data_IF_755568474316
#
_entry.id   IF_755568474316
#
_cell.length_a   1.000
_cell.length_b   1.000
_cell.length_c   1.000
_cell.angle_alpha   90.00
_cell.angle_beta   90.00
_cell.angle_gamma   90.00
#
_symmetry.space_group_name_H-M   'P 1'
#
loop_
_entity.id
_entity.type
_entity.pdbx_description
1 polymer ?
#
# COMPACT_ATOMS: atom_id res chain seq x y z
N UNK A 1 5.66 14.83 28.17
CA UNK A 1 6.02 15.40 27.37
C UNK A 1 4.35 15.35 26.51
N UNK A 2 4.34 16.25 25.78
CA UNK A 2 2.80 16.59 24.99
C UNK A 2 2.68 15.10 24.16
N UNK A 3 1.56 14.33 24.67
CA UNK A 3 1.09 13.18 23.43
C UNK A 3 0.03 13.73 22.51
N UNK A 4 0.30 14.48 21.95
CA UNK A 4 -0.80 15.01 20.61
C UNK A 4 -0.88 14.47 19.51
N UNK A 5 0.48 13.80 19.44
CA UNK A 5 0.59 13.22 17.70
C UNK A 5 -0.07 11.74 18.03
N UNK A 6 -0.08 11.13 19.20
CA UNK A 6 -1.14 9.73 19.82
C UNK A 6 -2.62 9.89 19.80
N UNK A 7 -2.46 10.96 20.03
CA UNK A 7 -4.50 11.68 19.97
C UNK A 7 -4.96 10.77 18.58
N UNK A 8 -5.93 10.12 18.53
CA UNK A 8 -6.87 9.64 17.05
C UNK A 8 -7.26 10.59 16.38
N UNK A 9 -8.09 11.33 17.83
CA UNK A 9 -9.16 12.21 17.36
C UNK A 9 -8.79 13.66 17.16
N UNK A 10 -7.68 14.17 17.44
CA UNK A 10 -7.26 15.12 17.04
C UNK A 10 -7.85 16.22 15.78
N UNK A 11 -8.24 17.03 16.46
CA UNK A 11 -8.87 17.72 15.69
C UNK A 11 -8.60 18.79 14.42
N UNK A 12 -8.75 18.94 13.65
CA UNK A 12 -8.41 19.97 12.74
C UNK A 12 -8.14 21.17 13.02
N UNK A 13 -7.59 22.04 13.01
CA UNK A 13 -7.74 23.50 13.16
C UNK A 13 -8.43 24.76 12.42
N UNK A 14 -9.17 25.46 12.47
CA UNK A 14 -9.89 26.40 11.72
C UNK A 14 -8.94 26.14 10.60
N UNK A 15 -9.43 25.90 9.00
CA UNK A 15 -8.70 26.43 7.68
C UNK A 15 -8.89 27.61 7.78
N UNK A 16 -8.01 28.40 7.67
CA UNK A 16 -7.85 30.05 7.63
C UNK A 16 -6.38 30.31 6.77
N UNK A 17 -6.78 31.04 5.66
CA UNK A 17 -5.81 31.14 4.80
C UNK A 17 -5.38 33.00 4.42
N UNK A 18 -4.00 33.08 5.33
CA UNK A 18 -3.20 34.20 5.42
C UNK A 18 -2.81 35.13 4.07
N UNK A 19 -2.72 36.54 3.92
CA UNK A 19 -1.86 37.27 2.99
C UNK A 19 -0.57 36.90 3.08
N UNK A 20 0.42 36.58 2.15
CA UNK A 20 1.72 36.26 2.25
C UNK A 20 2.31 37.05 0.94
N UNK A 21 3.51 37.95 1.16
CA UNK A 21 3.92 38.69 -0.40
C UNK A 21 5.05 37.88 -0.81
N UNK A 22 5.55 36.72 -0.25
CA UNK A 22 6.26 35.66 -0.23
C UNK A 22 6.28 34.09 -0.98
N UNK A 23 6.35 33.96 -1.40
CA UNK A 23 5.91 32.84 -2.42
C UNK A 23 6.53 31.70 -2.37
N UNK A 24 8.34 32.45 -2.56
CA UNK A 24 9.14 31.27 -3.84
C UNK A 24 9.14 30.21 -3.07
N UNK A 25 8.77 29.63 -1.81
CA UNK A 25 8.74 28.45 -0.96
C UNK A 25 7.70 27.14 -1.67
N UNK A 26 7.10 27.99 -2.27
CA UNK A 26 5.64 26.91 -2.41
C UNK A 26 6.02 26.46 -3.36
N UNK A 27 6.11 26.51 -4.60
CA UNK A 27 6.93 25.52 -5.87
C UNK A 27 8.00 24.36 -5.11
N UNK A 28 8.62 24.91 -4.23
CA UNK A 28 9.22 23.33 -3.68
C UNK A 28 8.82 22.78 -2.64
N UNK A 29 7.84 23.29 -1.86
CA UNK A 29 6.74 22.43 -1.02
C UNK A 29 6.16 21.62 -1.88
N UNK A 30 5.41 22.01 -2.71
CA UNK A 30 4.76 21.49 -3.84
C UNK A 30 5.41 20.22 -4.64
N UNK A 31 6.71 20.13 -5.26
CA UNK A 31 7.62 19.46 -5.35
C UNK A 31 7.98 18.33 -4.35
N UNK A 32 8.25 18.90 -2.86
CA UNK A 32 8.57 17.83 -1.86
C UNK A 32 7.11 16.77 -1.53
N UNK A 33 5.71 17.32 -1.93
CA UNK A 33 5.06 16.70 -1.60
C UNK A 33 4.77 16.00 -3.07
N UNK A 34 4.50 16.20 -4.19
CA UNK A 34 4.45 15.52 -5.18
C UNK A 34 5.39 14.23 -5.23
N UNK A 35 6.86 14.41 -5.32
CA UNK A 35 7.67 13.14 -4.65
C UNK A 35 7.61 12.43 -4.09
N UNK A 36 6.75 12.98 -2.55
CA UNK A 36 6.41 11.97 -1.87
C UNK A 36 4.93 10.75 -2.55
N UNK A 37 3.91 11.49 -3.07
CA UNK A 37 2.73 11.17 -3.84
C UNK A 37 3.63 10.02 -4.77
N UNK A 38 4.43 10.34 -5.76
CA UNK A 38 5.11 9.11 -6.53
C UNK A 38 5.67 8.52 -5.75
N UNK A 39 6.73 8.11 -4.63
CA UNK A 39 7.36 7.25 -4.51
C UNK A 39 6.51 6.47 -3.58
N UNK A 40 5.69 7.22 -2.84
CA UNK A 40 4.90 6.43 -1.96
C UNK A 40 4.25 5.10 -2.52
N UNK A 41 3.05 6.09 -3.92
CA UNK A 41 2.04 5.47 -4.45
C UNK A 41 2.87 3.91 -4.89
N UNK A 42 3.97 3.66 -5.47
CA UNK A 42 4.50 2.88 -5.82
C UNK A 42 4.26 1.36 -4.83
N UNK A 43 4.47 1.50 -3.07
CA UNK A 43 4.22 0.53 -2.17
C UNK A 43 3.12 0.46 -1.56
N UNK A 44 2.25 1.93 -1.91
CA UNK A 44 0.91 1.71 -0.75
C UNK A 44 0.12 0.91 -1.37
N UNK A 45 -0.22 0.59 -3.02
CA UNK A 45 -1.41 -0.23 -3.45
C UNK A 45 -1.09 -1.91 -2.85
N UNK A 46 0.37 -2.50 -2.70
CA UNK A 46 0.63 -3.50 -2.69
C UNK A 46 0.35 -3.61 -1.23
N UNK A 47 1.16 -2.56 -0.28
CA UNK A 47 1.07 -2.58 1.32
C UNK A 47 -0.70 -3.23 1.46
N UNK A 48 -1.45 -1.84 1.44
CA UNK A 48 -3.09 -1.85 1.14
C UNK A 48 -3.35 -3.26 0.99
N UNK A 49 -2.84 -3.90 -0.25
CA UNK A 49 -3.62 -5.95 -0.74
C UNK A 49 -2.70 -6.71 0.50
N UNK A 50 -1.73 -6.60 0.67
CA UNK A 50 -1.16 -7.30 1.90
C UNK A 50 -1.44 -7.04 3.23
N UNK A 51 -2.58 -6.37 3.57
CA UNK A 51 -2.67 -5.79 5.02
C UNK A 51 -4.15 -6.54 4.99
N UNK A 52 -4.95 -6.86 3.97
CA UNK A 52 -6.37 -6.80 3.28
C UNK A 52 -5.82 -8.63 3.66
N UNK A 53 -4.90 -8.66 2.80
CA UNK A 53 -4.83 -10.46 2.82
C UNK A 53 -4.61 -10.86 4.65
N UNK A 54 -3.81 -10.20 5.31
CA UNK A 54 -3.52 -10.79 6.83
C UNK A 54 -4.77 -10.52 7.56
N UNK A 55 -5.48 -9.77 7.11
CA UNK A 55 -6.80 -9.59 7.52
C UNK A 55 -8.16 -11.02 7.64
N UNK A 56 -8.41 -11.35 6.63
CA UNK A 56 -8.84 -12.31 5.29
C UNK A 56 -8.28 -13.58 6.58
N UNK A 57 -7.16 -13.62 6.48
CA UNK A 57 -6.20 -14.53 7.39
C UNK A 57 -6.32 -14.75 8.70
N UNK A 58 -6.69 -13.90 9.11
CA UNK A 58 -6.91 -14.09 10.80
C UNK A 58 -8.43 -14.13 10.68
N UNK A 59 -9.54 -13.50 10.44
CA UNK A 59 -10.56 -14.12 9.87
C UNK A 59 -11.18 -15.26 10.11
N UNK A 60 -10.49 -16.00 8.86
CA UNK A 60 -10.10 -17.63 8.86
C UNK A 60 -10.01 -18.96 9.46
N UNK A 61 -8.90 -18.00 10.94
CA UNK A 61 -7.83 -18.33 11.60
C UNK A 61 -8.75 -18.33 13.19
N UNK A 62 -9.53 -16.96 13.07
CA UNK A 62 -9.77 -16.60 14.66
C UNK A 62 -10.30 -17.74 15.94
N UNK A 63 -10.81 -18.92 14.82
CA UNK A 63 -11.18 -20.02 15.99
C UNK A 63 -10.59 -21.41 16.20
N UNK A 64 -9.44 -21.40 15.12
CA UNK A 64 -8.70 -22.36 15.37
C UNK A 64 -7.29 -21.37 16.33
N UNK A 65 -6.74 -20.58 16.66
CA UNK A 65 -5.96 -19.99 17.08
C UNK A 65 -6.00 -18.47 18.06
N UNK A 66 -7.53 -18.61 18.59
CA UNK A 66 -8.01 -17.64 19.27
C UNK A 66 -6.84 -17.83 21.15
N UNK A 67 -6.21 -18.71 21.43
CA UNK A 67 -5.48 -18.90 22.12
C UNK A 67 -3.78 -18.58 21.81
N UNK A 68 -3.43 -18.65 21.07
CA UNK A 68 -2.30 -18.73 20.63
C UNK A 68 -1.27 -17.32 20.59
N UNK A 69 -0.04 -17.19 20.89
CA UNK A 69 0.23 -15.66 21.68
C UNK A 69 1.03 -15.17 19.71
N UNK A 70 1.72 -15.97 19.52
CA UNK A 70 1.90 -15.52 17.50
C UNK A 70 0.14 -15.01 17.39
N UNK A 71 -0.85 -15.42 17.17
CA UNK A 71 -2.40 -14.80 17.05
C UNK A 71 -2.62 -13.77 17.52
N UNK A 72 -2.76 -13.82 18.31
CA UNK A 72 -2.70 -12.26 19.25
C UNK A 72 -1.57 -11.15 18.63
N UNK A 73 -0.53 -11.47 18.54
CA UNK A 73 0.22 -10.48 18.25
C UNK A 73 0.01 -10.42 16.97
N UNK A 74 -0.53 -10.96 16.09
CA UNK A 74 -0.93 -10.53 14.43
C UNK A 74 -2.15 -10.09 14.68
N UNK A 75 -3.38 -10.13 15.55
CA UNK A 75 -4.36 -9.36 16.31
C UNK A 75 -3.61 -7.94 16.34
N UNK A 76 -2.88 -7.87 17.30
CA UNK A 76 -2.09 -6.45 17.34
C UNK A 76 -1.63 -5.61 15.40
N UNK A 77 -0.86 -6.64 15.09
CA UNK A 77 -0.53 -5.91 13.67
C UNK A 77 -1.44 -5.59 13.05
N UNK A 78 -2.95 -6.18 13.21
CA UNK A 78 -3.80 -5.31 12.41
C UNK A 78 -4.73 -4.63 12.93
N UNK A 79 -4.80 -4.38 14.27
CA UNK A 79 -4.95 -3.14 14.80
C UNK A 79 -4.86 -1.73 14.49
N UNK A 80 -2.85 -2.18 14.09
CA UNK A 80 -2.00 -1.00 13.82
C UNK A 80 -2.13 -0.71 12.66
N UNK A 81 -2.32 -1.53 11.65
CA UNK A 81 -2.90 -1.43 9.87
C UNK A 81 -4.14 -1.08 10.11
N UNK A 82 -5.07 -1.39 10.78
CA UNK A 82 -6.60 -0.44 11.02
C UNK A 82 -6.30 1.02 10.99
N UNK A 83 -5.49 1.01 12.32
CA UNK A 83 -5.23 2.46 12.64
C UNK A 83 -4.74 3.29 11.65
N UNK A 84 -3.59 2.83 11.03
CA UNK A 84 -2.79 3.34 10.11
C UNK A 84 -3.69 3.75 8.60
N UNK A 85 -4.54 3.40 8.19
CA UNK A 85 -6.03 3.06 7.14
C UNK A 85 -6.74 4.20 7.38
N UNK A 86 -7.05 4.38 8.68
CA UNK A 86 -8.27 5.38 9.44
C UNK A 86 -7.41 6.92 9.90
N UNK A 87 -6.04 6.93 9.50
CA UNK A 87 -5.85 7.98 9.61
C UNK A 87 -5.91 8.80 8.42
N UNK A 88 -5.54 8.17 7.48
CA UNK A 88 -5.32 8.67 5.73
C UNK A 88 -5.05 9.99 5.67
N UNK A 89 -3.62 9.95 6.08
CA UNK A 89 -2.28 11.41 5.74
C UNK A 89 -2.62 11.33 4.17
N UNK A 90 -2.62 10.58 3.55
CA UNK A 90 -2.84 10.85 2.11
C UNK A 90 -3.62 12.01 1.69
N UNK A 91 -5.06 11.47 1.69
CA UNK A 91 -6.23 12.63 1.68
C UNK A 91 -5.56 13.95 2.59
N UNK A 92 -5.10 13.85 3.91
CA UNK A 92 -4.76 15.08 4.63
C UNK A 92 -3.87 16.10 3.59
N UNK A 93 -2.38 15.48 3.33
CA UNK A 93 -1.80 15.95 2.37
C UNK A 93 -2.20 16.47 1.23
N UNK A 94 -3.26 15.58 0.38
CA UNK A 94 -3.78 16.22 -0.78
C UNK A 94 -4.63 17.50 -0.52
N UNK A 95 -5.37 17.60 0.64
CA UNK A 95 -6.48 19.22 0.76
C UNK A 95 -5.06 20.03 1.36
N UNK A 96 -4.06 19.61 1.96
CA UNK A 96 -3.51 20.74 1.78
C UNK A 96 -2.50 21.50 1.15
N UNK A 97 -1.96 20.25 0.04
CA UNK A 97 -1.49 20.63 -1.39
C UNK A 97 -2.74 21.41 -2.32
N UNK A 98 -4.18 21.04 -2.18
CA UNK A 98 -4.65 21.87 -3.15
C UNK A 98 -4.92 22.72 -2.72
N UNK A 99 -4.71 22.96 -1.42
CA UNK A 99 -5.19 24.68 -0.78
C UNK A 99 -4.13 25.40 -0.67
N UNK A 100 -2.49 25.23 -1.69
CA UNK A 100 -1.74 26.17 -1.73
C UNK A 100 -1.70 26.62 -3.43
N UNK A 101 -1.16 27.85 -3.62
CA UNK A 101 -1.46 28.61 -4.92
C UNK A 101 -0.48 27.62 -5.71
N UNK A 102 -1.25 27.05 -7.08
CA UNK A 102 -0.60 26.59 -8.10
C UNK A 102 0.55 27.30 -9.09
N UNK A 103 0.58 28.58 -9.09
CA UNK A 103 1.66 28.97 -9.78
C UNK A 103 2.43 30.01 -8.80
N UNK A 104 3.45 29.70 -9.94
CA UNK A 104 4.77 31.23 -9.09
C UNK A 104 4.48 32.50 -9.23
N UNK A 105 3.42 33.26 -8.84
CA UNK A 105 3.21 34.70 -8.95
C UNK A 105 4.80 35.84 -8.15
N UNK A 106 5.00 36.73 -9.14
CA UNK A 106 6.09 37.43 -9.07
C UNK A 106 5.78 37.85 -8.00
N UNK A 107 7.13 38.48 -7.13
CA UNK A 107 7.92 39.49 -6.03
C UNK A 107 6.85 40.52 -5.67
N UNK A 108 6.15 40.45 -4.84
CA UNK A 108 5.25 41.53 -4.07
C UNK A 108 3.95 41.03 -4.22
N UNK A 109 3.45 40.57 -5.31
CA UNK A 109 1.92 39.71 -5.21
C UNK A 109 1.44 39.52 -3.76
N UNK A 110 0.08 39.56 -3.66
CA UNK A 110 0.14 39.33 -2.05
C UNK A 110 -0.92 37.97 -2.74
N UNK A 111 -0.30 36.95 -2.05
CA UNK A 111 -1.32 35.40 -1.92
C UNK A 111 -1.74 34.96 -0.75
N UNK A 112 -2.70 34.21 -0.84
CA UNK A 112 -3.45 33.69 0.21
C UNK A 112 -2.60 32.32 0.56
N UNK A 113 -1.94 32.17 1.79
CA UNK A 113 -1.94 30.63 2.06
C UNK A 113 -2.16 30.20 3.44
N UNK A 114 -2.46 28.73 3.96
CA UNK A 114 -3.22 28.43 4.68
C UNK A 114 -2.17 28.78 6.11
N UNK A 115 -2.81 28.87 7.09
CA UNK A 115 -2.03 29.21 8.40
C UNK A 115 -0.75 28.26 9.14
N UNK A 116 0.04 28.54 9.82
CA UNK A 116 1.03 27.82 9.84
C UNK A 116 0.12 26.54 11.10
N UNK A 117 -1.20 26.98 12.06
CA UNK A 117 -1.56 26.08 12.54
C UNK A 117 -2.03 24.38 11.65
N UNK A 118 -2.33 24.97 10.55
CA UNK A 118 -3.28 24.01 9.69
C UNK A 118 -1.39 23.12 9.22
N UNK A 119 -0.23 23.67 8.90
CA UNK A 119 0.83 23.43 8.93
C UNK A 119 1.10 22.20 10.01
N UNK A 120 1.07 22.52 11.09
CA UNK A 120 1.71 22.10 12.32
C UNK A 120 0.69 20.76 12.82
N UNK A 121 -0.52 20.89 12.59
CA UNK A 121 -1.43 19.93 12.36
C UNK A 121 -1.13 18.64 11.32
N UNK A 122 -0.47 18.77 9.85
CA UNK A 122 -0.37 17.65 8.82
C UNK A 122 1.24 17.87 9.74
N UNK A 123 2.18 18.34 9.92
CA UNK A 123 3.86 17.67 10.66
C UNK A 123 2.92 16.39 11.94
N UNK A 124 2.12 16.95 12.95
CA UNK A 124 2.06 16.27 14.26
C UNK A 124 1.36 14.95 13.34
N UNK A 125 0.65 15.16 12.38
CA UNK A 125 0.17 13.70 11.84
C UNK A 125 1.13 13.17 11.20
N UNK A 126 2.20 13.35 10.24
CA UNK A 126 2.77 12.94 9.83
C UNK A 126 3.84 11.73 10.85
N UNK A 127 3.93 12.58 12.20
CA UNK A 127 4.70 12.10 13.44
C UNK A 127 3.97 10.56 13.73
N UNK A 128 2.64 10.78 13.79
CA UNK A 128 1.86 9.64 14.41
C UNK A 128 1.57 8.62 13.20
N UNK A 129 1.80 9.55 11.77
CA UNK A 129 1.95 7.91 10.41
C UNK A 129 3.25 7.29 10.48
N UNK A 130 4.38 8.05 11.15
CA UNK A 130 5.93 7.14 11.36
C UNK A 130 5.58 6.41 12.39
N UNK A 131 5.32 6.86 13.73
CA UNK A 131 4.88 5.65 14.62
C UNK A 131 3.73 4.45 14.97
N UNK A 132 3.07 4.88 13.72
CA UNK A 132 2.40 3.75 13.45
C UNK A 132 3.21 2.62 12.66
N UNK A 133 3.98 3.28 11.82
CA UNK A 133 5.28 2.01 10.80
C UNK A 133 5.51 1.46 11.69
N UNK A 134 6.61 2.23 12.82
CA UNK A 134 7.36 1.36 13.53
C UNK A 134 6.62 0.36 14.80
N UNK A 135 5.16 1.06 15.02
CA UNK A 135 4.92 -0.26 15.77
C UNK A 135 4.25 -1.42 15.04
N UNK A 136 3.95 -1.22 13.76
CA UNK A 136 3.92 -2.28 13.13
C UNK A 136 4.59 -3.18 12.50
N UNK A 137 6.09 -2.35 12.60
CA UNK A 137 7.42 -3.45 12.46
C UNK A 137 7.50 -4.52 13.62
N UNK A 138 7.80 -3.13 14.81
CA UNK A 138 7.94 -4.11 16.17
C UNK A 138 6.70 -5.78 16.59
N UNK A 139 5.51 -5.11 15.64
CA UNK A 139 4.43 -6.23 15.75
C UNK A 139 4.97 -7.59 15.07
N UNK A 140 5.18 -7.06 13.35
CA UNK A 140 5.94 -8.02 12.64
C UNK A 140 6.77 -9.02 13.56
N UNK A 141 8.07 -8.30 14.41
CA UNK A 141 9.30 -8.70 14.42
C UNK A 141 8.69 -9.76 15.75
N UNK A 142 7.82 -9.55 16.45
CA UNK A 142 7.08 -10.79 17.28
C UNK A 142 6.47 -11.38 16.80
N UNK A 143 5.57 -11.49 15.83
CA UNK A 143 4.58 -12.11 15.07
C UNK A 143 5.40 -13.35 14.61
N UNK A 144 6.63 -12.65 13.58
CA UNK A 144 7.61 -13.55 12.99
C UNK A 144 8.56 -14.74 13.76
N UNK A 145 8.61 -13.87 15.18
CA UNK A 145 9.62 -14.90 15.98
C UNK A 145 8.76 -15.93 16.22
N UNK A 146 7.52 -16.00 16.61
CA UNK A 146 6.46 -16.89 17.01
C UNK A 146 6.46 -17.98 15.87
N UNK A 147 6.17 -17.46 14.75
CA UNK A 147 5.75 -18.49 13.61
C UNK A 147 7.01 -19.03 13.10
N UNK A 148 8.09 -18.54 12.92
CA UNK A 148 9.37 -19.36 12.83
C UNK A 148 9.31 -20.36 13.67
N UNK A 149 9.43 -20.03 15.02
CA UNK A 149 9.32 -21.36 16.06
C UNK A 149 8.25 -22.37 15.99
N UNK A 150 6.99 -21.94 15.64
CA UNK A 150 5.95 -23.17 14.99
C UNK A 150 6.50 -23.56 13.75
N UNK A 151 7.25 -22.88 12.51
CA UNK A 151 7.67 -24.00 11.58
C UNK A 151 8.88 -24.77 12.26
N UNK A 152 9.51 -24.52 12.84
CA UNK A 152 10.66 -25.40 13.28
C UNK A 152 9.94 -26.81 14.04
N UNK A 153 8.99 -26.50 14.73
CA UNK A 153 8.74 -27.99 15.50
C UNK A 153 7.46 -28.55 14.71
N UNK A 154 7.67 -28.12 13.53
CA UNK A 154 7.06 -28.56 12.46
C UNK A 154 5.42 -28.30 12.48
N UNK A 155 4.78 -27.57 13.45
CA UNK A 155 3.43 -27.56 13.73
C UNK A 155 2.79 -26.51 12.79
N UNK A 156 1.68 -26.70 11.99
CA UNK A 156 1.04 -25.74 11.11
C UNK A 156 1.78 -25.33 10.28
N UNK A 157 3.05 -26.22 9.92
CA UNK A 157 3.41 -25.51 8.75
C UNK A 157 3.30 -25.16 7.74
N UNK A 158 2.33 -25.77 6.67
CA UNK A 158 1.51 -24.27 5.65
C UNK A 158 0.80 -23.00 5.89
N UNK A 159 0.23 -22.91 6.92
CA UNK A 159 -0.37 -21.77 7.81
C UNK A 159 0.96 -20.53 8.44
N UNK A 160 2.00 -21.55 9.38
CA UNK A 160 2.63 -20.50 10.09
C UNK A 160 3.58 -20.38 8.74
N UNK A 161 3.68 -21.13 7.72
CA UNK A 161 4.40 -20.40 6.45
C UNK A 161 3.87 -19.43 5.54
N UNK A 162 2.94 -19.36 5.52
CA UNK A 162 1.86 -18.78 4.96
C UNK A 162 1.93 -16.88 5.81
N UNK A 163 1.80 -16.64 6.99
CA UNK A 163 1.52 -16.25 8.08
C UNK A 163 2.94 -15.59 8.19
N UNK A 164 4.17 -16.58 8.35
CA UNK A 164 5.46 -15.52 8.23
C UNK A 164 5.75 -15.12 6.90
N UNK A 165 5.15 -15.31 5.73
CA UNK A 165 5.37 -14.83 4.68
C UNK A 165 4.49 -13.59 4.54
N UNK A 166 3.53 -13.47 4.65
CA UNK A 166 2.90 -12.01 4.72
C UNK A 166 3.14 -11.06 5.43
N UNK A 167 4.07 -11.23 6.98
CA UNK A 167 4.38 -10.46 8.15
C UNK A 167 5.63 -9.63 7.62
N UNK A 168 6.34 -10.57 6.62
CA UNK A 168 7.47 -10.21 6.23
C UNK A 168 7.32 -9.45 5.19
N UNK A 169 6.86 -9.63 4.31
CA UNK A 169 5.97 -8.63 3.08
C UNK A 169 5.56 -7.34 3.81
N UNK A 170 4.63 -7.71 5.24
CA UNK A 170 4.06 -5.98 5.53
C UNK A 170 5.44 -5.40 6.23
N UNK A 171 6.19 -6.13 7.18
CA UNK A 171 7.50 -5.42 7.37
C UNK A 171 8.38 -4.64 6.39
N UNK A 172 8.61 -5.43 5.34
CA UNK A 172 9.74 -5.03 4.31
C UNK A 172 8.82 -3.37 4.07
N UNK A 173 7.69 -3.46 3.48
CA UNK A 173 6.94 -2.16 3.05
C UNK A 173 6.67 -1.62 3.95
N UNK A 174 6.22 -1.64 5.40
CA UNK A 174 6.20 -0.83 6.18
C UNK A 174 7.47 0.32 6.51
N UNK A 175 8.60 -0.42 6.45
CA UNK A 175 10.03 -0.26 6.38
C UNK A 175 10.37 1.10 5.46
N UNK A 176 10.01 0.88 3.96
CA UNK A 176 9.94 1.91 3.09
C UNK A 176 9.48 2.85 3.13
N UNK A 177 7.53 2.81 3.17
CA UNK A 177 6.61 3.73 3.69
C UNK A 177 7.73 4.81 5.14
N UNK A 178 7.85 3.86 5.97
CA UNK A 178 8.22 4.14 6.65
C UNK A 178 9.15 5.36 6.82
N UNK A 179 10.07 5.04 6.12
CA UNK A 179 11.47 5.82 5.56
C UNK A 179 11.10 7.15 4.97
N UNK A 180 9.93 6.61 3.63
CA UNK A 180 9.87 8.02 2.98
C UNK A 180 8.70 8.76 3.79
N UNK A 181 8.15 8.65 5.29
CA UNK A 181 7.42 9.34 5.84
C UNK A 181 8.42 10.60 6.69
N UNK A 182 9.44 9.64 7.13
CA UNK A 182 11.00 10.45 7.71
C UNK A 182 11.38 11.11 6.80
N UNK A 183 11.60 11.10 5.00
CA UNK A 183 12.41 12.18 4.50
C UNK A 183 11.42 13.19 4.27
N UNK A 184 10.23 12.70 4.27
CA UNK A 184 9.13 13.81 3.98
C UNK A 184 9.20 14.69 5.19
N UNK A 185 8.92 14.48 6.54
CA UNK A 185 8.96 15.32 7.60
C UNK A 185 10.32 16.38 7.52
N UNK A 186 11.61 15.81 7.32
CA UNK A 186 12.91 16.25 7.06
C UNK A 186 12.81 17.33 6.35
N UNK A 187 11.88 17.41 4.56
CA UNK A 187 11.79 18.29 3.72
C UNK A 187 10.57 19.19 3.93
N UNK A 188 9.99 18.73 5.45
CA UNK A 188 8.30 19.87 5.11
C UNK A 188 9.05 20.56 6.70
N UNK A 189 9.46 20.18 7.46
CA UNK A 189 10.22 20.54 8.71
C UNK A 189 10.67 22.81 8.55
N UNK A 190 11.41 22.26 7.45
CA UNK A 190 12.25 23.63 7.27
C UNK A 190 11.05 24.74 6.85
N UNK A 191 10.15 24.86 6.02
CA UNK A 191 8.83 25.69 5.75
C UNK A 191 8.23 25.90 6.98
N UNK A 192 8.09 25.25 7.94
CA UNK A 192 7.26 25.38 9.51
C UNK A 192 7.90 26.89 9.36
N UNK A 193 8.70 27.66 9.56
CA UNK A 193 9.58 29.24 9.45
C UNK A 193 8.49 30.34 8.82
N UNK A 194 8.41 29.49 7.39
CA UNK A 194 7.86 30.89 6.20
C UNK A 194 6.42 30.53 6.31
N UNK A 195 5.83 29.85 6.84
CA UNK A 195 4.38 30.11 7.10
C UNK A 195 3.75 31.07 7.81
N UNK A 196 2.95 31.88 7.61
CA UNK A 196 1.94 32.85 8.63
C UNK A 196 1.55 32.64 9.71
N UNK A 197 1.48 33.22 10.90
CA UNK A 197 0.84 32.66 11.94
C UNK A 197 -0.46 33.35 12.42
N UNK A 198 -1.62 32.59 12.93
CA UNK A 198 -2.70 33.20 12.74
C UNK A 198 -2.37 34.44 14.37
N UNK A 199 -3.27 35.49 14.31
CA UNK A 199 -2.84 36.74 14.94
C UNK A 199 -3.61 36.73 15.87
N UNK A 200 -5.11 36.05 15.74
CA UNK A 200 -6.36 35.54 16.12
C UNK A 200 -6.12 34.70 17.40
N UNK A 201 -5.06 34.44 18.56
CA UNK A 201 -5.07 33.02 18.99
C UNK A 201 -6.68 33.14 20.11
N UNK A 202 -7.34 32.08 19.28
CA UNK A 202 -8.28 32.03 20.32
C UNK A 202 -7.59 31.78 21.92
N UNK A 203 -8.12 32.01 22.94
CA UNK A 203 -8.08 32.23 24.18
C UNK A 203 -7.50 31.06 24.90
N UNK A 204 -6.98 29.76 24.12
CA UNK A 204 -6.91 28.66 24.45
C UNK A 204 -5.62 27.69 23.53
N UNK A 205 -4.78 28.53 23.45
CA UNK A 205 -3.38 29.32 22.84
C UNK A 205 -2.43 27.34 23.94
N UNK A 206 -2.99 26.65 23.94
CA UNK A 206 -2.22 25.22 24.39
C UNK A 206 -0.71 25.46 24.03
N UNK A 207 0.48 25.05 24.72
CA UNK A 207 1.91 25.56 24.61
C UNK A 207 2.58 25.07 23.02
N UNK A 208 3.17 25.96 22.42
CA UNK A 208 3.88 25.48 21.24
C UNK A 208 4.18 23.81 21.24
N UNK A 209 3.72 22.96 20.44
CA UNK A 209 4.21 21.78 20.66
C UNK A 209 5.97 21.54 19.70
N UNK A 210 6.93 20.81 20.63
CA UNK A 210 8.31 21.27 20.02
C UNK A 210 8.07 20.13 19.39
N UNK A 211 8.37 20.62 18.02
CA UNK A 211 8.47 19.73 16.59
C UNK A 211 10.28 19.00 17.45
N UNK A 212 10.33 17.77 16.89
CA UNK A 212 11.89 16.98 16.87
C UNK A 212 12.57 17.46 15.66
N UNK A 213 13.78 17.44 15.56
CA UNK A 213 15.21 18.00 15.15
C UNK A 213 14.85 16.17 13.82
N UNK A 214 14.81 15.03 14.31
CA UNK A 214 14.81 13.93 13.90
C UNK A 214 13.99 13.30 14.37
N UNK A 215 12.84 12.01 13.58
CA UNK A 215 11.92 11.72 13.98
C UNK A 215 12.92 10.28 14.45
N UNK A 216 13.79 9.53 14.20
CA UNK A 216 14.53 8.56 14.69
C UNK A 216 14.86 8.63 16.07
N UNK A 217 15.11 10.09 16.37
CA UNK A 217 15.83 10.50 17.96
C UNK A 217 14.77 10.52 19.10
N UNK A 218 13.53 10.53 18.61
CA UNK A 218 12.35 10.91 19.12
C UNK A 218 11.59 10.38 20.28
N UNK A 219 12.44 8.65 19.95
CA UNK A 219 12.20 7.42 21.39
C UNK A 219 13.86 7.18 21.75
N UNK A 220 15.05 7.20 21.82
CA UNK A 220 16.20 7.08 22.19
C UNK A 220 15.92 7.73 23.41
N UNK A 221 15.36 9.04 23.73
CA UNK A 221 15.34 9.06 25.37
C UNK A 221 14.54 8.93 26.14
N UNK A 222 13.73 7.68 26.07
CA UNK A 222 12.55 7.11 26.51
C UNK A 222 13.21 5.67 27.27
N UNK A 223 13.97 4.74 26.74
CA UNK A 223 14.39 3.39 26.81
C UNK A 223 15.54 3.01 27.62
N UNK A 224 16.37 4.65 28.13
CA UNK A 224 17.50 4.63 28.91
C UNK A 224 17.36 4.85 30.72
N UNK A 225 16.03 5.21 30.69
CA UNK A 225 15.50 5.61 32.02
C UNK A 225 14.75 4.52 33.07
N UNK A 226 14.59 3.76 32.77
CA UNK A 226 13.56 2.27 33.08
C UNK A 226 14.82 0.93 33.54
N UNK A 227 15.06 1.06 35.07
CA UNK A 227 15.88 0.04 35.79
C UNK A 227 15.47 -1.21 35.13
N UNK A 228 16.18 -1.69 33.84
CA UNK A 228 16.01 -3.59 33.78
C UNK A 228 16.47 -4.69 34.90
N UNK A 229 15.44 -4.50 35.43
CA UNK A 229 15.71 -5.79 36.52
C UNK A 229 14.74 -6.45 35.75
N UNK A 230 15.41 -8.15 35.67
CA UNK A 230 15.00 -9.29 35.11
C UNK A 230 14.92 -9.25 33.20
N UNK A 231 15.79 -9.59 32.62
CA UNK A 231 16.60 -10.31 31.48
C UNK A 231 17.36 -11.11 31.29
N UNK A 232 17.42 -12.29 31.60
CA UNK A 232 18.88 -13.13 31.66
C UNK A 232 18.73 -14.63 30.79
N UNK A 233 17.28 -14.80 30.05
CA UNK A 233 17.43 -15.59 29.40
C UNK A 233 17.45 -15.15 27.84
N UNK A 234 17.53 -14.06 27.67
CA UNK A 234 17.70 -13.77 25.93
C UNK A 234 18.88 -13.48 25.36
N UNK A 235 20.01 -13.21 26.58
CA UNK A 235 21.23 -13.26 26.10
C UNK A 235 21.89 -14.60 25.51
N UNK A 236 21.44 -15.60 25.65
CA UNK A 236 21.92 -17.29 25.47
C UNK A 236 21.36 -17.25 23.75
N UNK A 237 19.91 -17.06 23.90
CA UNK A 237 20.06 -17.24 22.53
C UNK A 237 20.27 -16.16 21.40
N UNK A 238 20.34 -15.27 21.76
CA UNK A 238 20.99 -14.18 20.55
C UNK A 238 22.86 -14.88 20.47
N UNK A 239 23.15 -15.03 21.23
CA UNK A 239 24.86 -16.02 21.20
C UNK A 239 24.62 -16.88 20.38
N UNK A 240 23.80 -18.15 20.41
CA UNK A 240 23.73 -19.32 19.91
C UNK A 240 23.36 -19.28 17.96
N UNK A 241 22.32 -18.12 18.23
CA UNK A 241 21.74 -17.38 16.79
C UNK A 241 22.76 -16.87 15.89
N UNK A 242 23.88 -15.73 16.78
CA UNK A 242 25.40 -15.27 16.07
C UNK A 242 26.24 -16.62 15.51
N UNK A 243 27.02 -17.63 16.44
CA UNK A 243 27.28 -18.31 16.22
C UNK A 243 27.25 -19.32 14.86
N UNK A 244 25.78 -19.46 14.73
CA UNK A 244 25.22 -19.91 13.44
C UNK A 244 25.55 -19.61 12.08
N UNK A 245 25.07 -18.11 12.31
CA UNK A 245 25.41 -17.35 10.59
C UNK A 245 27.30 -16.93 10.51
N UNK A 246 27.63 -17.25 11.52
CA UNK A 246 29.75 -17.52 11.42
C UNK A 246 30.04 -18.65 11.17
N UNK A 247 29.44 -19.44 10.48
CA UNK A 247 29.87 -21.15 10.14
C UNK A 247 30.45 -20.33 8.50
N UNK A 248 31.64 -20.10 8.18
CA UNK A 248 32.51 -19.84 7.38
C UNK A 248 32.03 -20.30 5.85
N UNK A 249 31.65 -19.08 5.28
CA UNK A 249 32.11 -19.17 4.00
C UNK A 249 33.03 -19.03 3.06
N UNK A 250 33.73 -20.37 2.77
CA UNK A 250 34.95 -20.19 2.29
C UNK A 250 34.58 -20.06 0.69
N UNK A 251 34.43 -18.74 0.35
CA UNK A 251 34.14 -18.61 -1.26
C UNK A 251 35.43 -18.91 -1.90
N UNK A 252 35.40 -19.91 -2.39
CA UNK A 252 36.53 -19.99 -3.79
C UNK A 252 36.17 -18.96 -5.09
N UNK A 253 37.01 -18.12 -5.53
CA UNK A 253 36.66 -17.39 -6.25
C UNK A 253 36.67 -18.05 -7.70
N UNK A 254 35.40 -18.14 -8.18
CA UNK A 254 34.92 -18.20 -9.46
C UNK A 254 35.34 -17.70 -10.37
N UNK A 255 36.30 -17.36 -11.21
CA UNK A 255 36.24 -16.66 -12.51
C UNK A 255 35.49 -16.54 -13.52
N UNK A 256 34.19 -15.84 -13.82
CA UNK A 256 33.31 -15.46 -14.60
C UNK A 256 33.94 -15.54 -15.92
N UNK A 257 33.41 -16.79 -16.74
CA UNK A 257 33.80 -16.76 -18.28
C UNK A 257 32.10 -16.21 -18.55
N UNK A 258 32.35 -14.88 -19.27
CA UNK A 258 31.30 -14.26 -20.29
C UNK A 258 29.98 -13.40 -19.42
N UNK A 259 30.42 -12.27 -19.63
CA UNK A 259 29.48 -11.33 -19.35
C UNK A 259 28.04 -11.67 -20.65
N UNK A 260 26.90 -11.66 -20.59
CA UNK A 260 25.85 -11.64 -21.04
C UNK A 260 25.78 -10.21 -20.85
N UNK A 261 25.41 -10.21 -22.46
CA UNK A 261 25.22 -8.65 -22.81
C UNK A 261 23.93 -7.99 -22.55
N UNK A 262 23.97 -6.93 -21.73
CA UNK A 262 22.95 -6.73 -21.66
C UNK A 262 21.93 -6.72 -22.86
N UNK A 263 20.58 -6.98 -22.25
CA UNK A 263 19.39 -6.99 -23.64
C UNK A 263 18.75 -5.26 -23.55
N UNK A 264 19.66 -4.62 -24.73
CA UNK A 264 19.59 -3.33 -25.24
C UNK A 264 18.05 -4.00 -25.82
N UNK A 265 16.64 -3.19 -25.11
CA UNK A 265 15.62 -3.64 -25.69
C UNK A 265 15.00 -3.85 -27.03
N UNK A 266 14.55 -5.11 -27.59
CA UNK A 266 14.38 -4.73 -29.40
C UNK A 266 13.14 -3.63 -29.56
N UNK A 267 13.31 -2.83 -30.55
CA UNK A 267 12.44 -1.90 -30.76
C UNK A 267 11.05 -2.41 -31.66
N UNK A 268 10.21 -1.79 -30.94
CA UNK A 268 8.82 -2.76 -31.31
C UNK A 268 8.60 -1.31 -32.46
N UNK A 269 8.07 -1.83 -33.04
CA UNK A 269 7.30 -1.21 -34.62
C UNK A 269 6.31 -0.98 -33.64
N UNK A 270 5.49 0.28 -33.98
CA UNK A 270 4.07 0.74 -33.48
C UNK A 270 3.75 -0.36 -34.91
N UNK A 271 2.49 -1.23 -34.86
CA UNK A 271 1.75 -1.64 -35.60
C UNK A 271 0.43 -0.63 -35.57
N UNK A 272 -0.02 0.15 -36.77
CA UNK A 272 -1.23 0.66 -37.21
C UNK A 272 -2.03 0.29 -36.43
N UNK A 273 -3.42 0.70 -36.40
CA UNK A 273 -4.80 0.35 -35.14
C UNK A 273 -5.10 -0.43 -36.40
N UNK A 274 -5.54 -1.98 -36.15
CA UNK A 274 -5.65 -2.66 -36.76
C UNK A 274 -7.44 -2.46 -36.23
N UNK A 275 -8.19 -2.43 -37.34
CA UNK A 275 -9.48 -2.10 -37.19
C UNK A 275 -10.61 -2.99 -36.19
N UNK A 276 -11.19 -2.55 -35.36
CA UNK A 276 -11.81 -3.80 -34.89
C UNK A 276 -12.51 -4.46 -35.71
N UNK A 277 -12.14 -5.44 -35.30
CA UNK A 277 -13.02 -7.02 -35.67
C UNK A 277 -14.22 -6.80 -35.24
N UNK A 278 -15.57 -6.11 -35.49
CA UNK A 278 -17.21 -6.30 -35.01
C UNK A 278 -17.71 -7.38 -35.14
N UNK A 279 -17.90 -8.16 -34.41
CA UNK A 279 -18.91 -9.47 -34.33
C UNK A 279 -20.34 -9.01 -34.75
N UNK A 280 -20.86 -9.89 -36.02
CA UNK A 280 -22.02 -9.72 -36.35
C UNK A 280 -22.95 -11.04 -35.60
N UNK A 281 -23.27 -10.26 -34.50
CA UNK A 281 -24.22 -11.34 -33.89
C UNK A 281 -25.01 -12.39 -34.38
N UNK A 282 -25.64 -12.11 -36.16
CA UNK A 282 -26.65 -12.27 -36.63
C UNK A 282 -26.34 -13.79 -37.01
N UNK A 283 -24.98 -13.77 -37.47
CA UNK A 283 -24.27 -14.83 -37.46
C UNK A 283 -24.38 -16.60 -36.99
N UNK A 284 -24.33 -16.24 -35.50
CA UNK A 284 -24.69 -17.28 -34.39
C UNK A 284 -26.12 -17.79 -34.38
N UNK A 285 -25.91 -18.39 -35.82
CA UNK A 285 -27.32 -18.82 -35.89
C UNK A 285 -27.43 -20.44 -35.69
N UNK A 286 -26.74 -20.97 -35.28
CA UNK A 286 -26.72 -22.60 -34.98
C UNK A 286 -26.41 -22.91 -33.50
N UNK A 287 -26.57 -23.72 -32.50
CA UNK A 287 -25.64 -24.96 -31.44
C UNK A 287 -24.51 -24.72 -31.79
N UNK A 288 -24.14 -25.13 -32.45
CA UNK A 288 -22.63 -25.81 -33.02
C UNK A 288 -21.92 -24.44 -33.18
N UNK A 289 -22.00 -23.00 -33.63
CA UNK A 289 -21.96 -21.83 -34.18
C UNK A 289 -21.39 -21.54 -33.08
N UNK A 290 -21.88 -21.08 -32.23
CA UNK A 290 -21.85 -20.59 -30.81
C UNK A 290 -21.08 -21.19 -29.67
N UNK A 291 -21.03 -22.97 -29.65
CA UNK A 291 -19.76 -24.10 -29.51
C UNK A 291 -18.21 -23.57 -30.62
N UNK A 292 -18.41 -23.49 -31.46
CA UNK A 292 -17.48 -22.90 -32.24
C UNK A 292 -16.83 -21.84 -32.02
N UNK A 293 -17.51 -20.72 -31.48
CA UNK A 293 -17.08 -19.46 -30.97
C UNK A 293 -16.84 -19.75 -29.87
N UNK A 294 -16.99 -20.28 -29.11
CA UNK A 294 -16.55 -20.49 -27.43
C UNK A 294 -15.43 -20.76 -27.07
N UNK A 295 -14.76 -21.80 -28.19
CA UNK A 295 -13.72 -22.62 -28.40
C UNK A 295 -12.51 -21.90 -28.94
N UNK A 296 -13.10 -20.75 -29.89
CA UNK A 296 -11.96 -19.91 -31.02
C UNK A 296 -11.91 -18.37 -29.84
N UNK A 297 -12.71 -17.94 -28.80
CA UNK A 297 -12.50 -17.12 -28.38
C UNK A 297 -11.51 -17.86 -27.02
N UNK A 298 -11.89 -18.48 -26.30
CA UNK A 298 -10.97 -19.45 -25.39
C UNK A 298 -9.39 -18.97 -25.90
N UNK A 299 -9.19 -19.69 -26.80
CA UNK A 299 -7.60 -20.08 -27.14
C UNK A 299 -7.17 -18.60 -27.39
N UNK A 300 -8.09 -17.22 -28.15
CA UNK A 300 -7.99 -16.40 -27.77
C UNK A 300 -7.57 -15.26 -26.62
N UNK A 301 -8.52 -16.07 -26.12
CA UNK A 301 -8.21 -15.21 -24.19
C UNK A 301 -6.78 -15.99 -23.36
N UNK A 302 -6.76 -17.20 -23.83
CA UNK A 302 -4.94 -17.22 -23.79
C UNK A 302 -4.04 -17.18 -23.86
N UNK A 303 -4.26 -16.73 -25.18
CA UNK A 303 -3.22 -16.19 -26.15
C UNK A 303 -2.81 -14.98 -25.83
N UNK A 304 -3.53 -14.10 -26.25
CA UNK A 304 -3.89 -12.32 -26.00
C UNK A 304 -5.35 -11.71 -25.36
N UNK A 305 -4.98 -11.55 -24.28
CA UNK A 305 -6.63 -10.76 -23.62
C UNK A 305 -6.78 -9.88 -24.11
N UNK A 306 -6.02 -8.88 -25.14
CA UNK A 306 -5.75 -7.24 -25.70
C UNK A 306 -6.89 -7.78 -27.17
N UNK A 307 -6.59 -8.43 -27.75
CA UNK A 307 -7.17 -8.75 -29.12
C UNK A 307 -8.70 -9.34 -28.95
N UNK A 308 -8.97 -10.32 -28.27
CA UNK A 308 -10.00 -10.73 -28.13
C UNK A 308 -11.37 -10.21 -28.58
N UNK A 309 -12.51 -10.45 -28.69
CA UNK A 309 -13.68 -9.84 -29.28
C UNK A 309 -14.83 -9.60 -27.59
N UNK A 310 -14.62 -10.24 -27.22
CA UNK A 310 -14.88 -10.42 -25.52
C UNK A 310 -14.15 -9.42 -24.38
N UNK A 311 -13.16 -9.03 -24.89
CA UNK A 311 -11.90 -8.59 -23.95
C UNK A 311 -12.75 -7.21 -23.15
N UNK A 312 -14.00 -6.99 -22.94
CA UNK A 312 -15.25 -5.93 -21.92
C UNK A 312 -15.37 -6.84 -21.21
N UNK A 313 -15.77 -8.39 -21.42
CA UNK A 313 -16.21 -9.18 -20.50
C UNK A 313 -15.04 -9.67 -19.47
N UNK A 314 -15.76 -9.45 -17.94
CA UNK A 314 -14.84 -10.06 -17.14
C UNK A 314 -14.87 -11.45 -17.13
N UNK A 315 -13.84 -11.98 -17.18
CA UNK A 315 -13.51 -13.63 -16.85
C UNK A 315 -14.26 -14.52 -15.86
N UNK A 316 -15.12 -13.96 -15.05
CA UNK A 316 -16.46 -14.68 -14.01
C UNK A 316 -17.38 -14.80 -15.08
N UNK A 317 -17.60 -13.60 -15.68
CA UNK A 317 -19.23 -13.08 -16.25
C UNK A 317 -19.07 -14.09 -17.57
N UNK A 318 -17.84 -14.14 -18.78
CA UNK A 318 -18.24 -14.85 -19.18
C UNK A 318 -17.48 -16.56 -18.88
N UNK A 319 -17.32 -17.29 -17.82
CA UNK A 319 -16.88 -18.69 -17.68
C UNK A 319 -18.70 -18.45 -16.79
N UNK A 320 -19.46 -18.03 -16.48
CA UNK A 320 -20.93 -18.31 -16.14
C UNK A 320 -21.72 -17.84 -17.03
N UNK A 321 -21.71 -17.62 -18.64
CA UNK A 321 -22.48 -17.39 -19.44
C UNK A 321 -22.45 -18.64 -20.77
N UNK A 322 -20.79 -19.30 -20.42
CA UNK A 322 -20.40 -20.45 -21.17
C UNK A 322 -21.08 -21.71 -20.11
N UNK A 323 -20.85 -21.84 -18.89
CA UNK A 323 -21.58 -23.02 -18.46
C UNK A 323 -22.81 -22.77 -18.25
N UNK A 324 -23.47 -21.74 -18.07
CA UNK A 324 -25.07 -21.70 -18.61
C UNK A 324 -25.49 -22.16 -20.36
N UNK A 325 -24.81 -21.39 -21.05
CA UNK A 325 -24.85 -22.68 -22.38
C UNK A 325 -24.88 -24.08 -22.44
N UNK A 326 -23.95 -24.36 -21.87
CA UNK A 326 -23.19 -25.74 -21.64
C UNK A 326 -24.69 -27.04 -21.10
N UNK A 327 -24.76 -25.99 -20.12
CA UNK A 327 -26.08 -26.72 -19.02
C UNK A 327 -27.34 -26.80 -19.59
N UNK A 328 -27.52 -25.60 -20.58
CA UNK A 328 -28.92 -25.63 -21.61
C UNK A 328 -28.90 -26.56 -23.12
N UNK A 329 -27.72 -26.73 -23.21
CA UNK A 329 -27.24 -27.94 -24.56
C UNK A 329 -27.46 -29.05 -23.91
N UNK A 330 -27.07 -29.48 -22.67
CA UNK A 330 -27.32 -30.64 -22.40
C UNK A 330 -28.22 -31.13 -21.90
N UNK A 331 -29.21 -30.25 -21.16
CA UNK A 331 -30.63 -30.46 -21.07
C UNK A 331 -31.62 -30.58 -22.15
N UNK A 332 -31.45 -30.89 -23.37
CA UNK A 332 -32.00 -30.58 -24.69
C UNK A 332 -32.67 -28.87 -25.23
N UNK A 333 -32.48 -28.22 -23.87
CA UNK A 333 -32.93 -26.68 -24.58
C UNK A 333 -32.18 -25.59 -25.43
N UNK A 334 -31.38 -26.41 -26.69
CA UNK A 334 -30.47 -25.86 -26.94
C UNK A 334 -30.91 -24.44 -27.84
N UNK A 335 -32.13 -23.84 -28.15
CA UNK A 335 -32.83 -23.16 -28.77
C UNK A 335 -33.18 -21.76 -27.74
N UNK A 336 -32.93 -22.16 -26.33
CA UNK A 336 -33.24 -21.32 -25.34
C UNK A 336 -31.91 -21.33 -24.94
N UNK A 337 -30.77 -22.07 -24.99
CA UNK A 337 -29.36 -21.58 -24.45
C UNK A 337 -29.06 -20.90 -25.31
N UNK A 338 -29.16 -21.03 -26.74
CA UNK A 338 -29.07 -19.98 -28.13
C UNK A 338 -29.37 -18.19 -27.80
N UNK A 339 -30.66 -18.44 -27.61
CA UNK A 339 -31.24 -17.20 -27.21
C UNK A 339 -30.76 -16.25 -26.11
N UNK A 340 -30.91 -16.96 -24.83
CA UNK A 340 -29.71 -16.55 -23.88
C UNK A 340 -27.89 -16.20 -24.08
N UNK A 341 -27.73 -16.73 -24.68
CA UNK A 341 -26.22 -16.13 -24.81
C UNK A 341 -26.23 -15.34 -26.30
N UNK A 342 -27.22 -14.99 -27.18
CA UNK A 342 -27.27 -13.90 -28.12
C UNK A 342 -27.21 -12.67 -27.33
N UNK A 343 -28.46 -12.80 -26.61
CA UNK A 343 -28.76 -11.42 -25.54
C UNK A 343 -27.82 -11.25 -24.41
N UNK A 344 -26.80 -12.40 -23.70
CA UNK A 344 -25.76 -12.23 -23.65
C UNK A 344 -24.64 -11.09 -24.08
N UNK A 345 -24.34 -11.93 -25.07
CA UNK A 345 -23.24 -10.88 -25.89
C UNK A 345 -24.03 -9.61 -26.88
N UNK A 346 -25.01 -9.44 -26.79
CA UNK A 346 -25.32 -8.19 -27.42
C UNK A 346 -25.67 -7.36 -26.16
N UNK A 347 -26.06 -7.29 -24.40
CA UNK A 347 -26.20 -6.44 -23.89
C UNK A 347 -24.23 -5.94 -23.58
N UNK A 348 -23.01 -6.90 -24.14
CA UNK A 348 -21.88 -6.75 -23.41
C UNK A 348 -20.74 -6.25 -24.40
N UNK A 349 -21.13 -6.06 -25.61
CA UNK A 349 -20.04 -6.32 -26.59
C UNK A 349 -20.51 -4.92 -27.85
N UNK A 350 -22.02 -4.83 -27.47
CA UNK A 350 -22.70 -3.09 -27.52
C UNK A 350 -22.89 -2.26 -26.38
#
# INVERSE_FOLDING_TARGET
MDHRWNNFDLKRPPFITIPVKHSKFVPLLHAGIDEYFCNHGTYDEVFNETAALLSRLIARRKNSFRRMHGFRDICKLNAALCRLLRVDFKKELDTFRSSLPDVAYEDGTEIYIPARDCYDFLLLRLIAVHKLYERIQNCCTKAAGYFLHQIKVYHFFEISTLLLAVVAKINDLSMKLGNLSTNLYRHLLPFRVKLPRNINPNVYSEPEFAFPKKLEEFDKKRFCNLPSSSLQDTTQMEEELNHLIRADSILAPVRAKCLRKIDVGVEVERQAEERAKTLNIDELTTAEDVKRFILKERKQRSNNSTECITRNIKGHEWLGAVKMFEKKVHNGEARKGLSVFRKFLEAKIN
#
